data_IF_919140265779
#
_entry.id   IF_919140265779
#
_cell.length_a   1.000
_cell.length_b   1.000
_cell.length_c   1.000
_cell.angle_alpha   90.00
_cell.angle_beta   90.00
_cell.angle_gamma   90.00
#
_symmetry.space_group_name_H-M   'P 1'
#
loop_
_entity.id
_entity.type
_entity.pdbx_description
1 polymer ?
#
# COMPACT_ATOMS: atom_id res chain seq x y z
N UNK A 1 -26.59 -9.22 -7.09
CA UNK A 1 -26.44 -9.62 -5.21
C UNK A 1 -24.96 -9.69 -5.32
N UNK A 2 -24.50 -8.89 -4.29
CA UNK A 2 -22.76 -9.18 -3.81
C UNK A 2 -23.05 -10.49 -3.18
N UNK A 3 -22.31 -11.70 -3.33
CA UNK A 3 -21.51 -12.84 -3.11
C UNK A 3 -21.14 -12.67 -1.39
N UNK A 4 -22.13 -14.29 -1.00
CA UNK A 4 -21.26 -14.42 0.26
C UNK A 4 -20.01 -13.95 0.76
N UNK A 5 -18.96 -14.05 -0.07
CA UNK A 5 -17.48 -14.16 -0.10
C UNK A 5 -17.16 -12.54 -0.21
N UNK A 6 -17.80 -12.03 -0.89
CA UNK A 6 -17.49 -10.40 -1.12
C UNK A 6 -17.92 -9.52 0.39
N UNK A 7 -19.23 -9.95 1.12
CA UNK A 7 -19.71 -9.93 2.57
C UNK A 7 -18.63 -9.91 3.44
N UNK A 8 -18.11 -11.29 3.39
CA UNK A 8 -17.21 -11.66 4.19
C UNK A 8 -15.79 -10.64 4.16
N UNK A 9 -15.22 -10.51 2.79
CA UNK A 9 -13.90 -9.52 2.54
C UNK A 9 -14.26 -8.02 3.54
N UNK A 10 -15.56 -7.49 2.97
CA UNK A 10 -16.26 -5.95 3.41
C UNK A 10 -16.02 -5.99 4.76
N UNK A 11 -16.34 -7.24 5.04
CA UNK A 11 -16.51 -7.36 6.84
C UNK A 11 -14.86 -7.11 7.45
N UNK A 12 -14.30 -8.36 7.14
CA UNK A 12 -12.64 -8.41 7.79
C UNK A 12 -12.04 -6.49 7.25
N UNK A 13 -12.13 -6.36 5.86
CA UNK A 13 -11.37 -4.75 5.73
C UNK A 13 -12.11 -3.87 6.81
N UNK A 14 -13.56 -3.57 7.26
CA UNK A 14 -13.89 -2.68 8.20
C UNK A 14 -13.63 -2.92 9.24
N UNK A 15 -13.65 -4.09 10.30
CA UNK A 15 -12.83 -4.88 10.97
C UNK A 15 -11.22 -3.97 10.99
N UNK A 16 -10.72 -4.74 10.36
CA UNK A 16 -8.99 -4.04 10.42
C UNK A 16 -8.70 -2.81 9.98
N UNK A 17 -9.47 -1.93 9.58
CA UNK A 17 -9.53 -0.85 9.15
C UNK A 17 -9.89 -0.16 10.65
N UNK A 18 -10.60 -0.35 11.67
CA UNK A 18 -11.08 -0.19 13.10
C UNK A 18 -9.99 -0.23 13.69
N UNK A 19 -9.06 -1.65 13.80
CA UNK A 19 -8.24 -1.83 14.75
C UNK A 19 -6.88 -1.05 14.19
N UNK A 20 -6.91 -0.64 12.98
CA UNK A 20 -5.71 0.15 12.13
C UNK A 20 -5.84 1.88 12.94
N UNK A 21 -7.02 2.50 13.09
CA UNK A 21 -7.28 3.57 13.48
C UNK A 21 -7.30 3.55 15.25
N UNK A 22 -7.63 2.44 15.73
CA UNK A 22 -6.89 2.06 17.21
C UNK A 22 -5.63 2.32 17.38
N UNK A 23 -5.02 1.96 16.67
CA UNK A 23 -2.94 2.11 16.79
C UNK A 23 -2.86 2.96 16.28
N UNK A 24 -3.21 3.87 15.42
CA UNK A 24 -3.22 5.41 15.24
C UNK A 24 -3.18 6.13 16.07
N UNK A 25 -4.50 6.17 16.86
CA UNK A 25 -4.90 6.91 18.00
C UNK A 25 -3.52 6.65 19.19
N UNK A 26 -3.34 5.45 19.25
CA UNK A 26 -2.81 5.15 20.86
C UNK A 26 -1.43 5.64 20.31
N UNK A 27 -0.43 5.70 19.18
CA UNK A 27 0.73 6.40 18.69
C UNK A 27 0.49 7.69 19.64
N UNK A 28 -0.27 8.50 19.69
CA UNK A 28 -0.54 10.24 19.85
C UNK A 28 0.73 10.79 18.98
N UNK A 29 1.01 10.58 18.04
CA UNK A 29 2.10 11.09 17.07
C UNK A 29 1.05 12.27 16.27
N UNK A 30 1.27 13.20 15.85
CA UNK A 30 0.58 14.51 14.78
C UNK A 30 0.92 13.91 13.29
N UNK A 31 1.81 13.01 12.73
CA UNK A 31 1.58 12.89 11.11
C UNK A 31 2.27 11.67 11.11
N UNK A 32 1.21 10.23 12.05
CA UNK A 32 1.69 9.25 11.60
C UNK A 32 1.93 8.70 9.99
N UNK A 33 2.83 7.86 10.18
CA UNK A 33 3.07 6.72 8.80
C UNK A 33 2.77 5.37 8.82
N UNK A 34 1.36 5.25 8.11
CA UNK A 34 1.31 3.85 7.76
C UNK A 34 1.67 3.70 6.15
N UNK A 35 2.08 1.86 6.59
CA UNK A 35 2.45 1.15 5.33
C UNK A 35 1.67 -0.11 5.16
N UNK A 36 0.90 0.09 3.99
CA UNK A 36 0.40 -1.24 4.10
C UNK A 36 0.80 -1.90 2.48
N UNK A 37 1.22 -3.37 2.55
CA UNK A 37 1.46 -4.88 1.95
C UNK A 37 0.84 -5.29 1.62
N UNK A 38 0.85 -6.53 0.70
CA UNK A 38 -0.16 -7.55 0.51
C UNK A 38 0.41 -7.59 -1.23
N UNK A 39 0.14 -8.97 -1.60
CA UNK A 39 0.11 -8.99 -2.99
C UNK A 39 -0.89 -8.50 -3.74
N UNK A 40 -1.11 -8.32 -5.19
CA UNK A 40 -2.11 -7.65 -6.29
C UNK A 40 -3.23 -8.46 -6.19
N UNK A 41 -4.39 -7.76 -6.06
CA UNK A 41 -5.94 -8.28 -5.52
C UNK A 41 -5.95 -8.67 -4.27
N UNK A 42 -5.15 -8.44 -3.14
CA UNK A 42 -4.90 -8.75 -1.57
C UNK A 42 -5.88 -7.61 -0.99
N UNK A 43 -6.58 -6.62 -1.76
CA UNK A 43 -7.29 -5.75 -0.80
C UNK A 43 -6.71 -4.68 -0.55
N UNK A 44 -5.55 -4.43 -0.42
CA UNK A 44 -4.78 -2.84 0.14
C UNK A 44 -5.58 -1.56 0.24
N UNK A 45 -5.71 -1.10 -1.69
CA UNK A 45 -5.96 -0.04 -1.96
C UNK A 45 -7.68 0.01 -1.03
N UNK A 46 -8.17 -0.88 -0.79
CA UNK A 46 -9.54 -0.84 -0.22
C UNK A 46 -9.49 -1.05 1.30
N UNK A 47 -8.10 -1.30 1.93
CA UNK A 47 -8.54 -1.13 3.23
C UNK A 47 -7.89 0.59 3.48
N UNK A 48 -6.64 0.95 3.15
CA UNK A 48 -6.28 1.91 2.28
C UNK A 48 -7.38 3.13 2.60
N UNK A 49 -8.28 3.08 2.28
CA UNK A 49 -9.73 4.04 1.81
C UNK A 49 -9.98 3.63 3.18
N UNK A 50 -10.47 2.84 3.72
CA UNK A 50 -11.35 2.67 5.11
C UNK A 50 -10.54 3.07 6.15
N UNK A 51 -9.39 2.96 6.16
CA UNK A 51 -8.56 3.76 7.03
C UNK A 51 -8.14 5.14 7.08
N UNK A 52 -8.15 5.63 6.12
CA UNK A 52 -8.06 6.74 5.39
C UNK A 52 -9.81 7.73 5.86
N UNK A 53 -11.22 7.05 5.95
CA UNK A 53 -12.21 7.37 6.58
C UNK A 53 -12.21 7.42 7.82
N UNK A 54 -11.63 6.59 8.71
CA UNK A 54 -11.65 6.47 9.96
C UNK A 54 -10.52 6.65 10.53
N UNK A 55 -9.85 7.95 9.98
CA UNK A 55 -8.87 8.19 10.65
C UNK A 55 -8.81 9.28 11.75
N UNK A 56 -8.37 8.74 12.76
CA UNK A 56 -8.31 9.42 13.97
C UNK A 56 -7.83 10.74 14.24
N UNK A 57 -6.70 11.26 13.47
CA UNK A 57 -5.65 12.50 14.02
C UNK A 57 -6.67 13.34 13.26
N UNK A 58 -6.23 14.61 13.86
CA UNK A 58 -6.62 15.85 13.29
C UNK A 58 -5.89 16.25 12.37
N UNK A 59 -7.21 16.37 10.84
CA UNK A 59 -6.41 17.16 9.94
C UNK A 59 -7.09 15.95 9.33
N UNK A 60 -6.66 15.76 7.55
CA UNK A 60 -6.54 14.81 6.35
C UNK A 60 -5.16 13.78 6.00
N UNK A 61 -5.30 12.77 6.15
CA UNK A 61 -4.65 12.12 6.00
C UNK A 61 -4.14 11.82 4.55
N UNK A 62 -3.15 11.53 3.80
CA UNK A 62 -2.62 11.32 2.85
C UNK A 62 -2.01 10.19 2.09
N UNK A 63 -2.81 9.86 1.47
CA UNK A 63 -2.99 8.42 0.74
C UNK A 63 -2.14 8.37 -0.34
N UNK A 64 -0.84 7.25 -0.74
CA UNK A 64 -0.12 7.41 -1.66
C UNK A 64 -0.51 5.70 -2.18
N UNK A 65 -0.63 5.49 -3.16
CA UNK A 65 -0.75 3.77 -3.94
C UNK A 65 0.59 4.02 -5.10
N UNK A 66 1.52 3.41 -4.75
CA UNK A 66 2.38 2.49 -5.53
C UNK A 66 2.57 2.15 -6.74
N UNK A 67 0.76 1.81 -6.78
CA UNK A 67 0.69 1.81 -8.76
C UNK A 67 0.80 2.68 -9.44
N UNK A 68 1.01 4.55 -8.78
CA UNK A 68 0.82 5.30 -9.33
C UNK A 68 2.55 5.68 -9.61
N UNK A 69 3.46 5.28 -9.13
CA UNK A 69 5.02 4.99 -8.77
C UNK A 69 6.07 4.47 -9.06
N UNK A 70 5.51 3.14 -9.88
CA UNK A 70 6.07 1.91 -10.69
C UNK A 70 6.17 2.47 -11.61
N UNK A 71 7.57 2.62 -12.18
CA UNK A 71 7.99 3.17 -13.76
C UNK A 71 7.80 1.40 -14.33
N UNK A 72 6.63 1.09 -14.96
CA UNK A 72 6.39 0.23 -15.83
C UNK A 72 6.48 -1.26 -14.91
N UNK A 73 5.94 -2.40 -15.66
CA UNK A 73 5.47 -3.30 -15.12
C UNK A 73 6.39 -4.40 -14.35
N UNK A 74 8.13 -3.69 -14.68
CA UNK A 74 9.26 -4.06 -13.97
C UNK A 74 9.80 -3.20 -12.99
N UNK A 75 8.70 -2.85 -12.51
CA UNK A 75 9.32 -1.39 -11.55
C UNK A 75 9.14 -1.65 -10.22
N UNK A 76 8.78 -2.69 -9.82
CA UNK A 76 8.10 -2.85 -8.18
C UNK A 76 9.53 -2.44 -7.36
N UNK A 77 10.63 -3.25 -7.21
CA UNK A 77 11.12 -2.33 -6.20
C UNK A 77 12.00 -1.17 -7.38
N UNK A 78 11.40 -0.44 -8.10
CA UNK A 78 11.80 1.17 -8.21
C UNK A 78 10.42 2.31 -7.75
N UNK A 79 9.98 1.52 -7.58
CA UNK A 79 8.58 2.32 -7.33
C UNK A 79 8.64 2.67 -5.63
N UNK A 80 8.82 1.21 -4.87
CA UNK A 80 9.01 1.64 -3.37
C UNK A 80 10.43 1.72 -3.27
N UNK A 81 11.27 2.47 -4.05
CA UNK A 81 12.27 3.49 -4.16
C UNK A 81 12.11 4.83 -3.82
N UNK A 82 11.70 4.90 -5.40
CA UNK A 82 10.55 6.50 -4.97
C UNK A 82 10.12 6.50 -4.17
N UNK A 83 8.97 5.70 -3.52
CA UNK A 83 8.56 5.91 -2.22
C UNK A 83 9.30 6.29 -1.31
N UNK A 84 10.79 5.65 -0.82
CA UNK A 84 11.35 5.44 0.38
C UNK A 84 12.09 7.40 0.22
N UNK A 85 12.45 7.23 -0.75
CA UNK A 85 13.41 8.54 -1.33
C UNK A 85 12.27 10.12 -1.29
N UNK A 86 10.87 9.90 -2.00
CA UNK A 86 10.51 10.83 -2.29
C UNK A 86 9.56 11.54 -0.96
N UNK A 87 9.14 10.35 -0.43
CA UNK A 87 8.13 10.29 0.79
C UNK A 87 8.42 10.38 2.05
N UNK A 88 8.97 8.72 1.90
CA UNK A 88 9.27 8.35 3.39
C UNK A 88 10.31 8.90 4.50
N UNK A 89 11.58 9.22 3.87
CA UNK A 89 12.59 10.27 4.14
C UNK A 89 12.34 11.74 4.13
N UNK A 90 12.21 12.20 3.27
CA UNK A 90 11.50 13.80 3.84
C UNK A 90 10.46 14.14 4.72
N UNK A 91 9.54 12.80 5.00
CA UNK A 91 8.40 13.10 5.81
C UNK A 91 9.07 12.52 7.38
N UNK A 92 9.73 11.71 7.72
CA UNK A 92 10.08 11.66 8.71
C UNK A 92 11.04 12.72 9.29
N UNK A 93 11.39 13.32 8.48
CA UNK A 93 12.20 14.30 8.91
C UNK A 93 11.68 15.83 8.84
N UNK A 94 10.60 16.20 8.53
CA UNK A 94 9.57 16.98 9.11
C UNK A 94 10.00 17.77 7.85
N UNK A 95 10.19 17.17 6.30
CA UNK A 95 10.75 18.04 5.51
C UNK A 95 9.57 17.78 4.45
N UNK A 96 9.08 18.96 3.10
CA UNK A 96 8.61 19.04 2.46
C UNK A 96 8.74 17.75 1.18
N UNK A 97 7.80 16.20 1.20
CA UNK A 97 8.52 15.28 0.54
C UNK A 97 7.36 15.55 -1.34
N UNK A 98 8.00 15.14 -1.95
CA UNK A 98 7.25 14.80 -3.51
C UNK A 98 7.62 13.81 -4.28
N UNK A 99 6.63 13.35 -5.17
CA UNK A 99 6.78 12.26 -5.86
C UNK A 99 6.11 12.71 -7.27
N UNK A 100 6.43 11.84 -8.06
CA UNK A 100 5.96 12.01 -9.47
C UNK A 100 5.31 10.21 -10.01
N UNK A 101 3.48 10.98 -10.46
CA UNK A 101 2.93 10.04 -11.18
C UNK A 101 3.33 9.12 -12.30
N UNK A 102 3.28 8.28 -12.28
CA UNK A 102 3.71 6.98 -13.84
C UNK A 102 2.48 7.09 -14.60
N UNK A 103 2.50 7.70 -15.76
CA UNK A 103 1.79 7.40 -17.10
C UNK A 103 2.18 5.99 -17.31
N UNK A 104 0.71 5.04 -16.73
CA UNK A 104 0.86 4.17 -17.56
C UNK A 104 0.30 3.82 -18.74
N UNK A 105 0.05 4.94 -19.60
CA UNK A 105 -0.29 4.97 -21.56
C UNK A 105 0.80 5.66 -22.32
N UNK A 106 1.74 6.58 -21.46
CA UNK A 106 2.50 6.58 -22.57
C UNK A 106 3.91 6.21 -21.99
N UNK A 107 3.91 5.24 -20.59
CA UNK A 107 5.50 5.07 -20.18
C UNK A 107 6.45 6.11 -19.66
N UNK A 108 6.16 7.01 -19.13
CA UNK A 108 6.68 8.20 -18.34
C UNK A 108 6.43 8.49 -17.45
N UNK A 109 7.16 9.64 -16.93
CA UNK A 109 6.80 10.58 -15.95
C UNK A 109 5.92 11.82 -16.07
N UNK A 110 4.87 12.05 -15.55
CA UNK A 110 3.88 12.58 -15.32
C UNK A 110 3.98 13.98 -14.22
N UNK A 111 2.80 14.41 -13.77
CA UNK A 111 3.23 15.36 -12.73
C UNK A 111 3.68 14.83 -11.09
N UNK A 112 4.22 16.12 -10.60
CA UNK A 112 4.74 15.56 -9.02
C UNK A 112 3.37 16.17 -8.46
N UNK A 113 3.30 15.24 -7.23
CA UNK A 113 2.39 15.72 -6.73
C UNK A 113 3.52 16.21 -5.09
N UNK A 114 3.09 17.13 -3.97
CA UNK A 114 3.86 17.59 -2.67
C UNK A 114 2.96 16.35 -1.41
N UNK A 115 4.14 16.12 -1.14
CA UNK A 115 3.76 15.67 0.47
C UNK A 115 3.66 16.32 1.81
N UNK A 116 2.78 16.72 2.34
CA UNK A 116 3.04 17.89 3.51
C UNK A 116 3.55 16.85 4.92
N UNK A 117 4.89 17.48 5.36
CA UNK A 117 5.38 16.50 6.94
C UNK A 117 4.39 16.88 7.91
N UNK A 118 3.64 18.14 8.18
CA UNK A 118 2.93 17.91 9.03
C UNK A 118 1.15 17.31 9.26
N UNK A 119 1.09 16.31 8.34
CA UNK A 119 0.06 15.42 8.11
C UNK A 119 0.50 14.36 8.03
N UNK A 120 -0.47 13.09 8.20
CA UNK A 120 -0.06 12.08 8.46
C UNK A 120 -0.24 10.67 6.64
N UNK A 121 0.22 10.38 6.66
CA UNK A 121 0.33 9.44 5.29
C UNK A 121 0.32 7.82 5.45
N UNK A 122 -0.30 7.90 4.52
CA UNK A 122 -0.84 6.04 4.33
C UNK A 122 0.01 5.84 2.79
N UNK A 123 0.84 4.54 2.70
CA UNK A 123 1.47 4.31 1.65
C UNK A 123 0.97 2.76 1.24
N UNK A 124 0.36 2.62 0.34
CA UNK A 124 -0.42 1.22 -0.22
C UNK A 124 0.17 0.68 -1.35
N UNK A 125 0.91 -0.70 -1.84
CA UNK A 125 1.33 -1.15 -2.77
C UNK A 125 2.14 -2.49 -2.17
N UNK A 126 2.45 -3.28 -3.84
CA UNK A 126 3.03 -4.43 -3.20
C UNK A 126 4.87 -3.58 -3.08
N UNK A 127 5.27 -4.58 -2.33
CA UNK A 127 6.66 -4.40 -2.28
C UNK A 127 6.77 -2.68 -1.40
N UNK A 128 6.52 -2.34 -0.61
CA UNK A 128 6.51 -1.13 0.36
C UNK A 128 6.70 -1.57 1.29
N UNK A 129 6.71 -2.55 1.65
CA UNK A 129 7.05 -3.46 3.47
C UNK A 129 8.39 -3.73 3.16
N UNK A 130 9.59 -3.20 3.57
CA UNK A 130 10.72 -3.93 3.64
C UNK A 130 11.78 -3.14 4.34
N UNK A 131 13.12 -3.52 4.85
CA UNK A 131 13.30 -3.42 5.93
C UNK A 131 13.92 -1.60 5.98
N UNK A 132 14.20 -1.03 4.95
CA UNK A 132 14.19 0.24 4.12
C UNK A 132 13.27 1.19 4.85
N UNK A 133 12.17 0.54 4.57
CA UNK A 133 10.64 1.73 4.93
C UNK A 133 9.88 1.52 6.09
N UNK A 134 10.08 -0.10 6.35
CA UNK A 134 9.40 -0.17 7.59
C UNK A 134 10.10 0.03 8.70
N UNK A 135 11.85 0.40 9.61
CA UNK A 135 12.17 1.73 9.87
C UNK A 135 11.81 3.13 10.17
N UNK A 136 10.79 3.71 9.18
CA UNK A 136 10.12 4.48 9.01
C UNK A 136 8.67 4.68 9.38
N UNK A 137 8.32 3.95 9.49
CA UNK A 137 6.87 3.57 9.67
C UNK A 137 6.51 3.53 11.12
N UNK A 138 5.53 4.02 11.58
CA UNK A 138 4.50 3.68 12.83
C UNK A 138 4.03 1.98 13.00
N UNK A 139 2.87 2.14 11.60
CA UNK A 139 1.99 1.13 11.33
C UNK A 139 2.65 0.54 10.07
N UNK A 140 2.98 -0.80 10.69
CA UNK A 140 3.28 -1.80 9.07
C UNK A 140 2.29 -2.94 9.00
N UNK A 141 1.52 -3.07 8.14
CA UNK A 141 0.56 -3.61 7.87
C UNK A 141 1.04 -4.55 7.00
N UNK A 142 0.62 -6.13 6.90
CA UNK A 142 0.83 -7.17 6.08
C UNK A 142 -1.09 -7.79 5.43
N UNK A 143 -1.08 -7.24 4.55
CA UNK A 143 -2.79 -7.94 4.04
C UNK A 143 -2.43 -9.34 3.14
N UNK A 144 -2.46 -10.12 3.82
CA UNK A 144 -2.67 -11.81 3.77
C UNK A 144 -4.01 -12.55 2.90
N UNK A 145 -3.97 -12.83 1.76
CA UNK A 145 -4.95 -13.69 1.07
C UNK A 145 -4.25 -14.32 -0.20
N UNK A 146 -5.13 -15.26 -0.44
CA UNK A 146 -4.82 -16.69 -1.13
C UNK A 146 -4.89 -16.31 -2.39
N UNK A 147 -3.59 -17.31 -3.26
CA UNK A 147 -3.40 -16.92 -4.11
C UNK A 147 -4.16 -16.93 -5.30
N UNK A 148 -5.25 -18.06 -5.37
CA UNK A 148 -6.67 -18.29 -5.68
C UNK A 148 -7.83 -17.42 -6.29
N UNK A 149 -7.27 -16.76 -4.85
CA UNK A 149 -8.46 -15.22 -4.71
C UNK A 149 -8.00 -14.01 -5.07
N UNK A 150 -6.93 -13.68 -4.88
CA UNK A 150 -6.20 -12.74 -5.72
C UNK A 150 -5.89 -12.90 -6.76
N UNK A 151 -5.38 -13.53 -7.46
CA UNK A 151 -5.66 -14.10 -9.46
C UNK A 151 -7.07 -13.43 -10.17
N UNK A 152 -7.84 -14.10 -9.38
CA UNK A 152 -9.37 -13.90 -9.64
C UNK A 152 -9.67 -12.65 -9.33
N UNK A 153 -9.49 -11.75 -8.58
CA UNK A 153 -9.84 -10.21 -8.07
C UNK A 153 -9.14 -9.66 -9.22
N UNK A 154 -7.66 -9.61 -9.08
CA UNK A 154 -6.91 -8.80 -10.09
C UNK A 154 -6.95 -9.35 -11.28
N UNK A 155 -7.15 -10.15 -11.73
CA UNK A 155 -8.08 -9.85 -13.39
C UNK A 155 -9.46 -9.94 -13.66
N UNK A 156 -10.51 -9.88 -12.53
CA UNK A 156 -11.33 -9.11 -12.76
C UNK A 156 -11.63 -7.42 -12.74
N UNK A 157 -10.38 -7.05 -11.91
CA UNK A 157 -10.59 -5.66 -11.76
C UNK A 157 -9.74 -4.75 -12.94
N UNK A 158 -8.46 -5.50 -13.55
CA UNK A 158 -7.32 -4.63 -14.69
C UNK A 158 -7.27 -5.92 -15.67
N UNK A 159 -8.16 -6.57 -15.62
CA UNK A 159 -8.98 -7.16 -17.36
C UNK A 159 -7.47 -7.32 -18.02
N UNK A 160 -7.73 -7.45 -19.52
CA UNK A 160 -6.53 -7.94 -20.12
C UNK A 160 -5.28 -7.30 -20.50
N UNK A 161 -5.90 -6.14 -19.54
CA UNK A 161 -4.06 -4.64 -19.56
C UNK A 161 -3.13 -5.32 -18.71
N UNK A 162 -3.68 -5.91 -17.79
CA UNK A 162 -3.16 -7.24 -16.30
C UNK A 162 -2.31 -8.03 -17.12
N UNK A 163 -3.23 -8.80 -17.98
CA UNK A 163 -3.63 -10.68 -18.02
C UNK A 163 -1.83 -11.05 -18.75
N UNK A 164 -1.33 -9.97 -19.40
CA UNK A 164 -0.21 -10.47 -20.27
C UNK A 164 0.89 -10.28 -19.17
N UNK A 165 0.89 -9.18 -18.23
CA UNK A 165 1.91 -9.02 -17.43
C UNK A 165 1.97 -10.04 -15.99
N UNK A 166 1.01 -10.66 -15.80
CA UNK A 166 0.76 -11.20 -14.76
C UNK A 166 1.80 -11.84 -14.23
N UNK A 167 2.30 -12.96 -15.05
CA UNK A 167 3.80 -13.65 -14.26
C UNK A 167 5.18 -13.15 -14.07
N UNK A 168 5.10 -11.85 -15.00
CA UNK A 168 6.38 -11.14 -14.68
C UNK A 168 6.22 -10.15 -13.84
N UNK A 169 5.09 -9.87 -12.82
CA UNK A 169 4.67 -9.11 -11.47
C UNK A 169 4.43 -10.05 -10.48
N UNK A 170 4.02 -11.14 -10.69
CA UNK A 170 4.06 -12.63 -9.30
C UNK A 170 5.57 -12.94 -9.43
N UNK A 171 6.43 -12.11 -10.07
CA UNK A 171 7.95 -12.86 -9.78
C UNK A 171 7.84 -12.13 -9.23
N UNK A 172 8.44 -10.44 -9.43
CA UNK A 172 8.72 -9.70 -8.82
C UNK A 172 8.31 -9.90 -7.13
N UNK A 173 7.11 -9.64 -6.77
CA UNK A 173 6.27 -10.13 -5.81
C UNK A 173 7.13 -11.14 -5.01
N UNK A 174 7.27 -12.20 -5.55
CA UNK A 174 8.31 -13.90 -5.01
C UNK A 174 9.18 -13.14 -4.42
N UNK A 175 10.41 -12.17 -5.10
CA UNK A 175 11.46 -12.21 -5.18
C UNK A 175 11.48 -11.09 -3.62
N UNK A 176 10.33 -9.90 -3.84
CA UNK A 176 10.38 -9.25 -2.49
C UNK A 176 9.73 -9.99 -1.45
N UNK A 177 9.05 -11.09 -1.57
CA UNK A 177 8.57 -12.35 -0.21
C UNK A 177 9.78 -12.98 -0.15
N UNK A 178 10.42 -13.02 -0.36
CA UNK A 178 11.56 -14.39 -0.05
C UNK A 178 12.68 -13.10 0.66
N UNK A 179 13.10 -11.94 -0.35
CA UNK A 179 14.14 -11.03 0.18
C UNK A 179 14.00 -9.98 1.56
N UNK A 180 12.68 -9.48 1.63
CA UNK A 180 12.38 -8.51 2.66
C UNK A 180 11.60 -9.43 3.82
N UNK A 181 10.99 -10.15 3.30
CA UNK A 181 10.22 -11.12 4.15
C UNK A 181 9.00 -10.01 4.94
N UNK A 182 8.08 -9.59 4.20
CA UNK A 182 7.62 -8.32 4.47
C UNK A 182 6.35 -8.58 5.73
N UNK A 183 6.12 -10.41 5.24
CA UNK A 183 4.77 -10.33 6.96
C UNK A 183 5.90 -10.27 8.36
N UNK A 184 7.17 -10.45 8.56
CA UNK A 184 8.09 -10.69 9.74
C UNK A 184 7.73 -9.24 10.11
N UNK A 185 7.88 -8.15 9.06
CA UNK A 185 8.07 -6.43 9.43
C UNK A 185 6.94 -6.07 9.67
N UNK A 186 5.75 -6.69 10.10
CA UNK A 186 4.37 -6.64 10.13
C UNK A 186 4.28 -5.91 11.54
N UNK A 187 3.40 -4.69 11.98
CA UNK A 187 3.13 -4.77 12.79
C UNK A 187 1.55 -5.48 13.39
N UNK A 188 0.97 -5.01 12.26
CA UNK A 188 -0.18 -5.95 11.90
C UNK A 188 0.25 -7.20 10.67
N UNK A 189 -0.65 -8.01 10.93
CA UNK A 189 -1.14 -9.61 9.60
C UNK A 189 -2.37 -9.34 9.56
N UNK A 190 -3.06 -9.10 8.63
CA UNK A 190 -4.54 -8.73 8.11
C UNK A 190 -4.50 -10.50 7.32
N UNK A 191 -5.77 -10.91 7.67
CA UNK A 191 -6.47 -11.96 6.71
C UNK A 191 -7.03 -11.53 6.21
N UNK A 192 -7.46 -11.76 4.98
CA UNK A 192 -8.74 -11.54 3.80
C UNK A 192 -9.54 -12.78 3.13
N UNK A 193 -10.37 -12.66 3.41
CA UNK A 193 -10.80 -14.46 2.63
C UNK A 193 -10.88 -14.33 0.98
#
# INVERSE_FOLDING_TARGET
>A
MPSRSDDAVAAALSHAATLIAEDVRALAASNPVVLIDGGSGAGKTSLAARVARAWPVSGRVQVIALDSLYPGWDGLDDGAERALEGILRPHGRGLLGAWRRWDWEHGEEAETHAVDPALGVIVEGSGILRPSTARLADIRIWVESGESSRKARALARDGDTYRPHWDRWAAQERRHLERDRPRELATRVIEVP
#
